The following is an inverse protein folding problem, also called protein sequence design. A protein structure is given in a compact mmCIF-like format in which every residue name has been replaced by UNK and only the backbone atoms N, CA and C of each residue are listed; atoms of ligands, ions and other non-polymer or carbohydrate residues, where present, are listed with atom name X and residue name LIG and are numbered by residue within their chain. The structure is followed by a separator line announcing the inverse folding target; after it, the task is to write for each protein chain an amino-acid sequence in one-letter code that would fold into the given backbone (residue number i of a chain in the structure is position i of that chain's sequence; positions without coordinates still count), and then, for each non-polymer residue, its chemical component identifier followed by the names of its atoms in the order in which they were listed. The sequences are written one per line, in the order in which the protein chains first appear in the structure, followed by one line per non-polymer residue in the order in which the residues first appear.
data_IF_622351025577
#
_entry.id   IF_622351025577
#
_cell.length_a   1.000
_cell.length_b   1.000
_cell.length_c   1.000
_cell.angle_alpha   90.00
_cell.angle_beta   90.00
_cell.angle_gamma   90.00
#
_symmetry.space_group_name_H-M   'P 1'
#
loop_
_entity.id
_entity.type
_entity.pdbx_description
1 polymer ?
#
# COMPACT_ATOMS: atom_id res chain seq x y z
N UNK A 1 -29.76 -10.53 8.69
CA UNK A 1 -28.80 -10.11 8.19
C UNK A 1 -28.16 -10.21 6.43
N UNK A 2 -27.81 -9.09 6.09
CA UNK A 2 -28.02 -8.91 4.17
C UNK A 2 -26.66 -9.47 3.95
N UNK A 3 -25.96 -9.60 3.47
CA UNK A 3 -25.07 -9.62 2.64
C UNK A 3 -24.01 -8.30 2.44
N UNK A 4 -24.81 -7.76 2.29
CA UNK A 4 -24.27 -6.16 2.04
C UNK A 4 -24.08 -5.45 3.29
N UNK A 5 -23.86 -6.02 4.31
CA UNK A 5 -24.22 -5.28 5.78
C UNK A 5 -22.88 -5.87 6.21
N UNK A 6 -22.23 -7.28 5.55
CA UNK A 6 -20.78 -7.88 5.69
C UNK A 6 -19.54 -7.64 4.35
N UNK A 7 -19.13 -6.54 4.96
CA UNK A 7 -17.80 -6.29 4.26
C UNK A 7 -16.71 -7.12 4.44
N UNK A 8 -16.04 -7.74 3.93
CA UNK A 8 -14.70 -8.80 3.46
C UNK A 8 -13.65 -7.60 4.07
N UNK A 9 -12.69 -8.83 4.57
CA UNK A 9 -11.15 -7.92 5.02
C UNK A 9 -10.92 -7.30 3.42
N UNK A 10 -10.79 -8.39 2.78
CA UNK A 10 -10.30 -7.94 1.62
C UNK A 10 -10.63 -6.72 0.96
N UNK A 11 -11.81 -6.54 0.99
CA UNK A 11 -12.66 -5.34 0.89
C UNK A 11 -12.36 -4.39 1.14
N UNK A 12 -12.20 -4.54 2.70
CA UNK A 12 -11.44 -3.23 3.38
C UNK A 12 -10.39 -2.70 3.07
N UNK A 13 -9.61 -3.82 3.04
CA UNK A 13 -8.16 -3.68 2.50
C UNK A 13 -8.10 -2.80 1.14
N UNK A 14 -8.58 -3.04 0.08
CA UNK A 14 -8.72 -3.09 -0.92
C UNK A 14 -9.23 -0.94 -0.98
N UNK A 15 -10.53 -0.88 0.03
CA UNK A 15 -10.74 0.13 0.02
C UNK A 15 -9.69 1.26 0.61
N UNK A 16 -9.08 0.91 1.45
CA UNK A 16 -8.04 1.64 2.40
C UNK A 16 -7.48 1.95 1.31
N UNK A 17 -6.58 1.19 0.59
CA UNK A 17 -5.30 1.54 -0.36
C UNK A 17 -5.67 1.91 -1.73
N UNK A 18 -7.22 2.19 -1.89
CA UNK A 18 -7.92 3.21 -3.09
C UNK A 18 -7.99 4.63 -2.85
N UNK A 19 -7.78 5.11 -1.17
CA UNK A 19 -7.78 5.77 -0.50
C UNK A 19 -6.65 7.15 -0.41
N UNK A 20 -5.34 5.92 -0.30
CA UNK A 20 -4.14 6.41 -0.31
C UNK A 20 -4.18 8.08 -1.68
N UNK A 21 -3.44 9.01 -1.13
CA UNK A 21 -3.48 9.96 -2.30
C UNK A 21 -2.35 9.38 -3.14
N UNK A 22 -2.78 10.35 -4.81
CA UNK A 22 -1.91 9.98 -5.60
C UNK A 22 0.02 11.16 -4.86
N UNK A 23 0.98 10.22 -5.18
CA UNK A 23 1.80 11.18 -4.46
C UNK A 23 2.04 11.12 -2.63
N UNK A 24 1.40 10.07 -2.14
CA UNK A 24 1.67 9.52 -1.02
C UNK A 24 1.79 8.07 -0.53
N UNK A 25 2.10 6.91 -0.02
CA UNK A 25 2.28 6.10 0.27
C UNK A 25 2.30 5.86 1.50
N UNK A 26 1.00 4.38 2.15
CA UNK A 26 1.20 4.20 3.34
C UNK A 26 1.53 2.82 3.67
N UNK A 27 1.89 2.30 5.08
CA UNK A 27 2.57 1.28 5.37
C UNK A 27 1.60 0.16 5.38
N UNK A 28 1.96 -1.51 5.39
CA UNK A 28 1.00 -2.56 5.09
C UNK A 28 0.24 -2.49 6.66
N UNK A 29 1.06 -2.09 7.80
CA UNK A 29 0.31 -2.09 9.16
C UNK A 29 -0.50 -0.51 9.41
N UNK A 30 -0.41 0.41 8.71
CA UNK A 30 -1.14 1.34 8.85
C UNK A 30 -3.03 0.59 7.78
N UNK A 31 -3.05 0.13 6.65
CA UNK A 31 -3.55 -0.71 5.91
C UNK A 31 -4.52 -1.47 6.77
N UNK A 32 -3.59 -2.57 7.29
CA UNK A 32 -4.46 -3.44 8.31
C UNK A 32 -5.09 -3.12 9.42
N UNK A 33 -4.66 -1.54 9.71
CA UNK A 33 -5.39 -1.23 11.19
C UNK A 33 -6.39 -0.20 10.04
N UNK A 34 -6.70 0.06 9.51
CA UNK A 34 -7.53 0.64 8.12
C UNK A 34 -9.10 -0.37 8.47
N UNK A 35 -8.31 -1.14 8.04
CA UNK A 35 -9.31 -2.75 7.77
C UNK A 35 -9.79 -3.34 8.95
N UNK A 36 -9.54 -2.64 10.06
CA UNK A 36 -10.08 -3.55 11.22
C UNK A 36 -9.32 -4.50 12.06
N UNK A 37 -8.23 -4.61 11.38
CA UNK A 37 -7.06 -5.99 12.11
C UNK A 37 -5.48 -5.27 12.07
N UNK A 38 -4.90 -4.74 13.26
CA UNK A 38 -3.64 -4.36 12.50
C UNK A 38 -2.33 -5.16 12.91
N UNK A 39 -2.53 -6.53 13.10
CA UNK A 39 -2.66 -7.40 13.07
C UNK A 39 -1.91 -8.04 11.64
N UNK A 40 -3.07 -8.12 11.02
CA UNK A 40 -3.16 -8.78 9.47
C UNK A 40 -2.16 -8.61 8.49
N UNK A 41 -0.83 -7.46 8.53
CA UNK A 41 0.27 -7.38 7.78
C UNK A 41 0.10 -7.89 6.61
N UNK A 42 0.40 -9.54 6.99
CA UNK A 42 1.39 -10.57 5.79
C UNK A 42 -0.56 -10.64 4.91
N UNK A 43 -1.58 -10.97 5.45
CA UNK A 43 -3.14 -10.96 5.01
C UNK A 43 -2.93 -9.99 4.17
N UNK A 44 -2.69 -8.59 4.54
CA UNK A 44 -2.69 -7.21 3.60
C UNK A 44 -1.59 -7.56 2.27
N UNK A 45 -0.49 -7.69 2.68
CA UNK A 45 0.21 -8.17 1.61
C UNK A 45 -0.40 -9.21 0.44
N UNK A 46 -0.65 -10.21 0.93
CA UNK A 46 -0.93 -11.51 0.03
C UNK A 46 -3.01 -11.25 -0.79
N UNK A 47 -3.25 -9.78 0.02
CA UNK A 47 -4.30 -9.55 -0.85
C UNK A 47 -4.20 -8.77 -1.59
N UNK A 48 -3.34 -7.64 -1.82
CA UNK A 48 -2.68 -7.22 -2.83
C UNK A 48 -1.80 -7.82 -3.53
N UNK A 49 -1.38 -8.69 -3.26
CA UNK A 49 -0.55 -9.63 -4.93
C UNK A 49 -1.07 -9.76 -5.05
N UNK A 50 -2.40 -10.53 -4.94
CA UNK A 50 -3.60 -11.63 -5.56
C UNK A 50 -4.16 -10.70 -6.35
N UNK A 51 -4.26 -8.84 -5.99
CA UNK A 51 -5.34 -8.38 -6.28
C UNK A 51 -4.67 -7.79 -8.10
N UNK A 52 -4.63 -8.42 -9.39
CA UNK A 52 -4.03 -8.23 -10.68
C UNK A 52 -5.33 -6.98 -10.85
N UNK A 53 -5.00 -5.91 -11.24
CA UNK A 53 -6.42 -5.12 -10.88
C UNK A 53 -6.00 -4.32 -12.34
N UNK A 54 -7.07 -4.35 -12.87
CA UNK A 54 -6.81 -4.02 -14.11
C UNK A 54 -7.62 -2.29 -13.69
N UNK A 55 -8.51 -2.22 -13.00
CA UNK A 55 -9.23 -1.20 -12.09
C UNK A 55 -8.20 -0.11 -11.53
N UNK A 56 -7.07 -0.36 -11.61
CA UNK A 56 -5.96 0.90 -11.27
C UNK A 56 -5.95 0.77 -9.58
N UNK A 57 -5.69 -0.07 -8.69
CA UNK A 57 -5.52 -0.09 -7.59
C UNK A 57 -4.02 0.18 -7.19
N UNK A 58 -3.82 1.27 -6.45
CA UNK A 58 -2.39 1.64 -6.47
C UNK A 58 -1.97 0.81 -5.55
N UNK A 59 -1.60 -0.49 -5.67
CA UNK A 59 -0.77 -1.16 -4.69
C UNK A 59 0.69 -0.64 -4.63
N UNK A 60 1.07 0.12 -5.52
CA UNK A 60 2.40 0.45 -5.46
C UNK A 60 2.63 1.32 -4.70
N UNK A 61 1.55 2.15 -3.71
CA UNK A 61 1.32 3.03 -2.91
C UNK A 61 1.60 2.48 -1.32
N UNK A 62 1.95 1.17 -1.01
CA UNK A 62 1.85 0.33 0.05
C UNK A 62 3.22 0.72 0.40
N UNK A 63 3.53 0.43 0.97
CA UNK A 63 5.04 -0.22 1.70
C UNK A 63 4.95 -0.61 3.37
N UNK A 64 6.39 -0.88 3.18
CA UNK A 64 6.58 -1.52 4.99
C UNK A 64 6.67 0.00 5.71
N UNK A 65 6.90 -0.49 7.02
CA UNK A 65 6.64 0.56 7.94
C UNK A 65 7.82 1.58 7.95
N UNK A 66 8.98 1.27 7.23
CA UNK A 66 10.14 2.14 7.33
C UNK A 66 10.31 2.81 5.72
N UNK A 67 9.02 2.52 5.31
CA UNK A 67 9.02 2.81 3.45
C UNK A 67 9.75 2.12 2.72
N UNK A 68 10.39 0.58 3.46
CA UNK A 68 10.94 0.04 1.93
C UNK A 68 9.78 -0.66 1.28
N UNK A 69 10.42 -0.62 -0.09
CA UNK A 69 9.42 -0.68 -1.18
C UNK A 69 9.90 -2.69 -1.07
N UNK A 70 8.31 -3.12 -1.84
CA UNK A 70 8.08 -4.76 -1.43
C UNK A 70 8.69 -5.30 -2.65
N UNK A 71 9.95 -6.55 -2.13
CA UNK A 71 10.93 -6.67 -3.45
C UNK A 71 9.83 -8.03 -4.12
N UNK A 72 9.01 -8.32 -3.99
CA UNK A 72 7.79 -9.00 -4.62
C UNK A 72 6.97 -8.56 -5.27
N UNK A 73 6.79 -7.05 -5.64
CA UNK A 73 6.03 -6.35 -5.99
C UNK A 73 5.54 -6.69 -7.76
N UNK A 74 4.73 -7.82 -7.78
CA UNK A 74 4.19 -7.61 -9.04
C UNK A 74 5.57 -8.71 -10.12
N UNK A 75 5.64 -8.56 -11.53
CA UNK A 75 6.63 -9.10 -12.29
C UNK A 75 7.14 -7.45 -12.17
N UNK A 76 8.69 -7.63 -11.67
CA UNK A 76 9.81 -6.81 -11.68
C UNK A 76 10.11 -6.26 -10.27
N UNK A 77 9.27 -6.74 -9.78
CA UNK A 77 9.06 -6.33 -8.01
C UNK A 77 9.43 -5.19 -7.67
N UNK A 78 10.53 -4.59 -7.02
CA UNK A 78 10.66 -3.21 -6.18
C UNK A 78 11.11 -2.54 -7.75
N UNK A 79 11.58 -2.54 -8.55
CA UNK A 79 11.87 -1.42 -9.33
C UNK A 79 10.50 -1.50 -9.94
N UNK A 80 9.93 -1.60 -10.60
CA UNK A 80 8.29 -1.53 -11.34
C UNK A 80 7.92 -0.24 -9.99
N UNK A 81 7.66 -0.76 -8.91
CA UNK A 81 6.98 -0.12 -7.84
C UNK A 81 7.74 0.98 -7.05
N UNK A 82 9.33 1.22 -7.79
CA UNK A 82 9.97 2.87 -7.84
C UNK A 82 9.81 3.48 -8.99
N UNK A 83 9.67 2.95 -10.06
CA UNK A 83 9.00 3.20 -11.26
C UNK A 83 7.61 4.26 -11.56
N UNK A 84 6.56 3.29 -10.52
CA UNK A 84 5.44 3.76 -10.49
C UNK A 84 5.60 5.16 -9.70
N UNK A 85 5.76 5.39 -8.52
CA UNK A 85 5.83 5.57 -7.44
C UNK A 85 6.92 7.25 -7.92
N UNK A 86 8.01 7.01 -8.29
CA UNK A 86 8.57 8.16 -9.09
C UNK A 86 8.41 8.71 -10.04
N UNK A 87 7.16 8.52 -11.18
CA UNK A 87 6.05 8.92 -11.74
C UNK A 87 4.69 9.97 -11.38
N UNK A 88 4.70 9.57 -9.81
CA UNK A 88 3.84 10.39 -9.03
C UNK A 88 4.87 11.23 -8.28
N UNK A 89 6.00 10.93 -8.68
CA UNK A 89 7.26 12.70 -7.69
C UNK A 89 7.12 12.28 -6.41
N UNK A 90 7.57 11.03 -6.42
CA UNK A 90 8.17 10.41 -4.98
C UNK A 90 8.93 10.05 -5.03
N UNK A 91 10.55 10.44 -4.42
CA UNK A 91 11.63 10.34 -4.45
C UNK A 91 11.53 9.01 -3.70
N UNK A 92 12.32 8.10 -4.17
CA UNK A 92 12.74 6.58 -3.88
C UNK A 92 14.08 7.00 -4.05
N UNK A 93 15.19 6.63 -2.54
CA UNK A 93 16.12 6.00 -2.02
C UNK A 93 16.65 5.06 -2.22
N UNK A 94 17.71 4.73 -3.02
CA UNK A 94 18.52 3.34 -2.47
C UNK A 94 19.46 3.14 -1.72
N UNK A 95 19.40 1.64 -1.06
CA UNK A 95 20.28 1.70 0.53
C UNK A 95 20.12 0.10 0.26
N UNK A 96 21.96 0.03 -0.54
CA UNK A 96 22.57 -1.25 -0.94
C UNK A 96 21.78 -1.84 -1.66
N UNK A 97 20.52 -3.14 -1.42
CA UNK A 97 20.07 -3.42 -2.09
C UNK A 97 18.55 -3.39 -2.23
N UNK A 98 18.40 -2.60 -1.34
CA UNK A 98 16.39 -2.32 -1.13
C UNK A 98 16.12 -0.94 -1.70
N UNK A 99 15.19 -0.38 -1.85
CA UNK A 99 14.32 0.68 -1.54
C UNK A 99 13.63 1.41 -1.03
N UNK A 100 13.36 3.02 -0.67
CA UNK A 100 13.32 3.29 0.45
C UNK A 100 12.23 4.59 0.10
N UNK A 101 11.01 4.59 0.32
CA UNK A 101 10.66 6.16 0.45
C UNK A 101 10.83 6.64 2.15
N UNK A 102 10.83 8.10 1.97
CA UNK A 102 11.11 8.75 3.12
C UNK A 102 9.31 9.10 4.02
N UNK A 103 9.22 8.45 4.69
CA UNK A 103 8.14 7.95 5.14
C UNK A 103 7.57 9.38 6.14
N UNK A 104 8.36 10.42 6.15
CA UNK A 104 8.17 11.64 7.17
C UNK A 104 7.37 12.32 6.01
N UNK A 105 7.96 12.70 4.59
CA UNK A 105 7.49 13.96 3.61
C UNK A 105 6.12 12.60 3.01
N UNK A 106 6.34 11.77 2.73
CA UNK A 106 4.83 11.05 1.75
C UNK A 106 4.66 9.86 2.45
N UNK A 107 4.25 10.12 3.97
CA UNK A 107 3.24 9.02 4.61
C UNK A 107 2.13 10.23 4.76
N UNK A 108 1.23 8.63 4.40
CA UNK A 108 -0.20 9.14 4.44
C UNK A 108 -0.95 8.44 5.92
N UNK A 109 -1.42 9.42 6.75
CA UNK A 109 -2.09 8.97 7.80
C UNK A 109 -3.98 9.04 7.52
N UNK A 110 -4.19 7.73 7.68
CA UNK A 110 -6.23 7.06 7.24
C UNK A 110 -6.24 8.39 8.45
N UNK A 111 -7.49 8.80 8.15
CA UNK A 111 -8.28 9.56 8.89
C UNK A 111 -7.69 11.01 9.40
N UNK A 112 -6.42 11.62 8.58
CA UNK A 112 -5.79 12.86 8.77
C UNK A 112 -6.24 13.93 8.47
N UNK A 113 -7.47 13.79 7.37
CA UNK A 113 -8.50 14.55 7.05
C UNK A 113 -9.81 15.32 7.47
N UNK A 114 -9.77 14.48 8.96
CA UNK A 114 -10.85 14.83 9.64
C UNK A 114 -10.79 16.16 10.05
#
# INVERSE_FOLDING_TARGET
MHASDVTSFADKVRMAVASIPYGRVASYVAVAATAGSPRAVRAVGNILRLTRDPSGLPCHRVVNCRGRLAPCFGVGGAVIQKERLEAEGVTVTRSEYEYYVDMKKYGYHFGDDL
#
